data_IF_146699003578
#
_entry.id   IF_146699003578
#
_cell.length_a   1.000
_cell.length_b   1.000
_cell.length_c   1.000
_cell.angle_alpha   90.00
_cell.angle_beta   90.00
_cell.angle_gamma   90.00
#
_symmetry.space_group_name_H-M   'P 1'
#
loop_
_entity.id
_entity.type
_entity.pdbx_description
1 polymer ?
#
# COMPACT_ATOMS: atom_id res chain seq x y z
N UNK A 1 53.29 -35.61 -34.37
CA UNK A 1 53.54 -36.82 -33.42
C UNK A 1 52.73 -38.41 -33.78
N UNK A 2 52.83 -39.10 -34.64
CA UNK A 2 52.20 -40.20 -35.13
C UNK A 2 50.82 -39.82 -36.60
N UNK A 3 51.59 -39.62 -37.78
CA UNK A 3 50.51 -40.32 -38.17
C UNK A 3 50.55 -42.14 -38.71
N UNK A 4 49.42 -42.62 -39.92
CA UNK A 4 48.46 -42.90 -40.45
C UNK A 4 48.07 -43.87 -40.82
N UNK A 5 46.99 -44.10 -41.91
CA UNK A 5 46.66 -44.93 -43.22
C UNK A 5 46.14 -46.61 -42.80
N UNK A 6 45.57 -47.08 -42.76
CA UNK A 6 45.29 -48.07 -44.15
C UNK A 6 44.24 -48.41 -44.38
N UNK A 7 43.30 -47.96 -45.63
CA UNK A 7 43.68 -48.96 -46.88
C UNK A 7 42.37 -50.52 -47.14
N UNK A 8 41.06 -50.01 -47.16
CA UNK A 8 40.29 -50.32 -48.76
C UNK A 8 40.41 -51.01 -49.65
N UNK A 9 39.11 -51.84 -49.73
CA UNK A 9 38.63 -52.40 -51.44
C UNK A 9 38.60 -54.20 -50.83
N UNK A 10 37.66 -54.93 -51.67
CA UNK A 10 36.84 -54.56 -53.25
C UNK A 10 35.35 -54.96 -52.89
N UNK A 11 34.71 -53.89 -53.50
CA UNK A 11 33.12 -54.63 -54.27
C UNK A 11 32.77 -55.94 -55.01
N UNK A 12 31.84 -56.23 -54.67
CA UNK A 12 30.72 -57.54 -55.65
C UNK A 12 29.33 -56.88 -55.65
N UNK A 13 28.44 -56.76 -57.19
CA UNK A 13 27.38 -55.88 -57.23
C UNK A 13 26.30 -56.71 -56.99
N UNK A 14 24.89 -56.62 -57.58
CA UNK A 14 23.80 -56.77 -56.80
C UNK A 14 22.38 -57.38 -57.79
N UNK A 15 21.34 -56.96 -56.89
CA UNK A 15 20.37 -57.66 -57.24
C UNK A 15 19.27 -58.37 -57.18
N UNK A 16 18.08 -58.07 -55.92
CA UNK A 16 16.97 -58.69 -56.21
C UNK A 16 16.14 -57.38 -55.29
N UNK A 17 14.69 -57.17 -55.73
CA UNK A 17 13.51 -58.35 -56.54
C UNK A 17 12.05 -57.13 -56.37
N UNK A 18 11.80 -57.00 -57.93
CA UNK A 18 10.17 -56.70 -57.27
C UNK A 18 9.51 -55.12 -58.09
N UNK A 19 9.25 -55.05 -59.54
CA UNK A 19 8.52 -54.09 -59.34
C UNK A 19 7.89 -54.73 -60.73
N UNK A 20 6.46 -54.15 -60.68
CA UNK A 20 5.46 -54.50 -61.82
C UNK A 20 4.49 -56.14 -62.09
N UNK A 21 3.43 -55.53 -62.21
CA UNK A 21 2.23 -56.96 -62.77
C UNK A 21 1.93 -57.37 -62.29
N UNK A 22 0.12 -57.48 -61.94
CA UNK A 22 -1.31 -57.50 -62.46
C UNK A 22 -1.67 -59.25 -63.22
N UNK A 23 -2.65 -59.33 -63.07
CA UNK A 23 -3.93 -59.13 -63.02
C UNK A 23 -5.30 -60.36 -62.65
N UNK A 24 -6.52 -60.04 -62.87
CA UNK A 24 -7.64 -60.59 -63.40
C UNK A 24 -8.05 -61.57 -61.91
N UNK A 25 -9.22 -61.53 -61.04
CA UNK A 25 -10.65 -61.12 -61.88
C UNK A 25 -11.93 -60.68 -60.60
N UNK A 26 -12.78 -60.26 -60.78
CA UNK A 26 -13.94 -60.19 -60.03
C UNK A 26 -14.97 -60.88 -59.54
N UNK A 27 -16.44 -61.16 -59.32
CA UNK A 27 -16.70 -59.89 -58.28
C UNK A 27 -17.60 -60.00 -57.44
N UNK A 28 -19.00 -59.10 -57.17
CA UNK A 28 -19.93 -58.75 -56.41
C UNK A 28 -20.36 -58.85 -54.73
N UNK A 29 -20.52 -57.35 -54.43
CA UNK A 29 -22.06 -57.07 -53.98
C UNK A 29 -22.20 -55.70 -53.72
N UNK A 30 -23.59 -55.33 -53.88
CA UNK A 30 -23.85 -54.02 -54.03
C UNK A 30 -24.11 -53.44 -52.11
N UNK A 31 -23.74 -52.19 -52.53
CA UNK A 31 -24.51 -51.06 -51.71
C UNK A 31 -24.75 -51.54 -49.92
N UNK A 32 -23.94 -50.58 -48.84
CA UNK A 32 -24.07 -50.26 -47.72
C UNK A 32 -24.16 -48.66 -48.13
N UNK A 33 -24.94 -48.20 -48.00
CA UNK A 33 -24.60 -46.74 -48.03
C UNK A 33 -24.54 -45.98 -46.79
N UNK A 34 -23.10 -45.35 -46.54
CA UNK A 34 -22.51 -44.76 -45.68
C UNK A 34 -22.37 -43.28 -45.97
N UNK A 35 -24.51 -42.37 -46.14
CA UNK A 35 -23.59 -40.65 -46.24
C UNK A 35 -22.85 -39.93 -45.63
N UNK A 36 -21.83 -40.33 -45.69
CA UNK A 36 -20.45 -39.56 -44.76
C UNK A 36 -20.65 -37.76 -45.19
N UNK A 37 -21.97 -37.58 -44.20
CA UNK A 37 -21.94 -35.93 -43.96
C UNK A 37 -20.57 -35.33 -43.64
N UNK A 38 -19.49 -35.16 -43.76
CA UNK A 38 -18.33 -34.58 -43.31
C UNK A 38 -19.02 -32.97 -43.72
N UNK A 39 -19.45 -32.46 -42.81
CA UNK A 39 -19.84 -31.38 -42.12
C UNK A 39 -18.50 -30.83 -41.67
N UNK A 40 -17.43 -29.85 -42.79
CA UNK A 40 -16.59 -29.15 -42.79
C UNK A 40 -16.81 -27.71 -42.40
N UNK A 41 -16.07 -27.68 -41.36
CA UNK A 41 -16.59 -26.13 -40.81
C UNK A 41 -16.29 -25.12 -42.01
N UNK A 42 -15.39 -25.54 -42.87
CA UNK A 42 -15.13 -24.62 -44.11
C UNK A 42 -16.30 -24.45 -45.04
N UNK A 43 -17.19 -25.83 -45.22
CA UNK A 43 -18.42 -25.75 -45.88
C UNK A 43 -19.41 -24.66 -45.16
N UNK A 44 -19.70 -25.21 -43.86
CA UNK A 44 -20.71 -24.17 -43.01
C UNK A 44 -20.48 -22.57 -43.03
N UNK A 45 -19.33 -22.02 -42.85
CA UNK A 45 -19.38 -20.78 -42.77
C UNK A 45 -19.03 -19.91 -44.23
N UNK A 46 -18.67 -21.24 -45.38
CA UNK A 46 -18.92 -20.66 -47.06
C UNK A 46 -20.87 -20.85 -47.59
N UNK A 47 -20.85 -21.78 -47.22
CA UNK A 47 -22.40 -21.97 -47.54
C UNK A 47 -23.54 -21.27 -47.17
N UNK A 48 -24.06 -21.20 -45.67
CA UNK A 48 -24.61 -20.84 -44.63
C UNK A 48 -23.79 -19.06 -43.86
N UNK A 49 -23.09 -19.28 -43.56
CA UNK A 49 -21.98 -17.33 -42.94
C UNK A 49 -22.36 -16.72 -44.15
N UNK A 50 -21.02 -16.86 -44.52
CA UNK A 50 -20.74 -15.73 -45.60
C UNK A 50 -21.71 -15.02 -46.45
N UNK A 51 -23.16 -15.80 -46.96
CA UNK A 51 -24.14 -15.33 -47.86
C UNK A 51 -25.26 -14.53 -46.92
N UNK A 52 -24.88 -15.18 -45.73
CA UNK A 52 -26.09 -14.58 -44.57
C UNK A 52 -24.72 -12.62 -44.02
N UNK A 53 -23.95 -12.89 -44.04
CA UNK A 53 -23.36 -12.13 -43.80
C UNK A 53 -22.98 -10.86 -44.96
N UNK A 54 -23.37 -11.28 -45.70
CA UNK A 54 -23.39 -10.42 -47.47
C UNK A 54 -24.34 -9.42 -47.08
N UNK A 55 -25.61 -9.85 -46.77
CA UNK A 55 -27.05 -9.24 -47.15
C UNK A 55 -26.95 -7.69 -46.12
N UNK A 56 -26.98 -6.72 -47.07
CA UNK A 56 -27.43 -5.35 -46.01
C UNK A 56 -27.80 -5.00 -44.82
N UNK A 57 -29.62 -5.91 -44.83
CA UNK A 57 -30.16 -5.96 -43.50
C UNK A 57 -29.64 -6.33 -42.45
N UNK A 58 -28.50 -7.62 -42.83
CA UNK A 58 -28.01 -8.45 -41.52
C UNK A 58 -26.44 -7.53 -41.47
N UNK A 59 -26.20 -6.73 -42.17
CA UNK A 59 -24.75 -5.93 -42.00
C UNK A 59 -25.02 -4.61 -40.95
N UNK A 60 -26.73 -4.22 -40.92
CA UNK A 60 -27.05 -2.93 -40.64
C UNK A 60 -27.25 -3.34 -39.23
N UNK A 61 -28.06 -4.93 -38.95
CA UNK A 61 -28.53 -4.90 -37.36
C UNK A 61 -27.41 -5.76 -36.59
N UNK A 62 -26.19 -6.72 -37.14
CA UNK A 62 -25.36 -6.45 -36.95
C UNK A 62 -24.26 -5.26 -35.93
N UNK A 63 -23.90 -4.28 -36.67
CA UNK A 63 -23.72 -2.92 -36.64
C UNK A 63 -24.06 -1.98 -35.12
N UNK A 64 -25.79 -2.05 -35.29
CA UNK A 64 -26.51 -1.27 -34.58
C UNK A 64 -26.80 -2.37 -32.89
N UNK A 65 -26.61 -3.52 -33.31
CA UNK A 65 -26.30 -4.73 -31.71
C UNK A 65 -24.32 -3.91 -31.05
N UNK A 66 -23.85 -4.35 -31.86
CA UNK A 66 -22.56 -3.85 -31.39
C UNK A 66 -22.35 -2.10 -31.04
N UNK A 67 -22.85 -1.05 -31.88
CA UNK A 67 -23.31 0.18 -30.76
C UNK A 67 -24.19 -0.06 -29.48
N UNK A 68 -25.29 -0.73 -29.41
CA UNK A 68 -25.87 -1.11 -28.46
C UNK A 68 -25.23 -1.07 -27.39
N UNK A 69 -24.01 -2.60 -27.56
CA UNK A 69 -23.20 -3.11 -26.76
C UNK A 69 -22.60 -2.56 -26.10
N UNK A 70 -21.91 -1.18 -27.26
CA UNK A 70 -21.06 0.15 -26.52
C UNK A 70 -21.46 1.23 -25.59
N UNK A 71 -23.07 1.50 -25.71
CA UNK A 71 -23.46 2.13 -25.13
C UNK A 71 -23.50 1.58 -23.62
N UNK A 72 -24.12 0.15 -23.60
CA UNK A 72 -24.76 -0.73 -22.30
C UNK A 72 -23.27 -0.63 -21.81
N UNK A 73 -22.00 -0.86 -22.10
CA UNK A 73 -20.48 -0.95 -21.47
C UNK A 73 -20.37 0.33 -21.31
N UNK A 74 -20.46 1.01 -21.81
CA UNK A 74 -20.36 2.65 -20.87
C UNK A 74 -20.79 2.96 -19.38
N UNK A 75 -22.11 2.51 -20.05
CA UNK A 75 -23.05 2.54 -18.18
C UNK A 75 -22.08 1.24 -17.58
N UNK A 76 -21.76 0.75 -17.92
CA UNK A 76 -21.24 -0.66 -17.12
C UNK A 76 -19.84 0.14 -16.35
N UNK A 77 -19.45 0.81 -17.41
CA UNK A 77 -18.05 1.50 -16.75
C UNK A 77 -18.39 2.06 -15.59
N UNK A 78 -19.18 2.82 -15.43
CA UNK A 78 -19.67 4.29 -14.53
C UNK A 78 -20.18 3.08 -13.40
N UNK A 79 -20.25 2.22 -13.39
CA UNK A 79 -20.54 1.53 -11.86
C UNK A 79 -19.46 0.68 -11.28
N UNK A 80 -18.45 0.61 -12.09
CA UNK A 80 -16.85 -0.33 -11.47
C UNK A 80 -16.66 0.37 -10.37
N UNK A 81 -16.49 -0.15 -8.98
CA UNK A 81 -15.72 -0.10 -7.45
C UNK A 81 -14.51 -0.79 -7.86
N UNK A 82 -13.96 0.40 -6.84
CA UNK A 82 -12.23 -0.16 -6.58
C UNK A 82 -12.19 -1.15 -5.34
N UNK A 83 -11.28 -1.84 -5.52
CA UNK A 83 -10.94 -2.55 -4.34
C UNK A 83 -10.93 -4.27 -4.97
N UNK A 84 -10.54 -4.90 -3.34
CA UNK A 84 -10.67 -6.38 -3.34
C UNK A 84 -10.50 -6.77 -2.09
N UNK A 85 -12.25 -7.36 -2.14
CA UNK A 85 -12.57 -7.63 -0.27
C UNK A 85 -11.25 -8.99 0.01
N UNK A 86 -10.84 -8.81 1.46
CA UNK A 86 -10.92 -10.14 1.81
C UNK A 86 -11.25 -11.40 2.09
N UNK A 87 -12.69 -11.10 2.06
CA UNK A 87 -13.64 -12.21 1.40
C UNK A 87 -14.00 -12.48 0.14
N UNK A 88 -13.46 -12.40 -0.29
CA UNK A 88 -13.37 -12.69 -2.09
C UNK A 88 -12.25 -13.64 -2.10
N UNK A 89 -11.20 -14.09 -1.58
CA UNK A 89 -10.03 -14.91 -1.52
C UNK A 89 -10.11 -15.89 -0.42
N UNK A 90 -11.95 -16.10 0.32
CA UNK A 90 -11.78 -17.15 1.19
C UNK A 90 -13.11 -17.72 1.01
N UNK A 91 -12.86 -19.42 0.96
CA UNK A 91 -13.83 -19.94 0.34
C UNK A 91 -15.09 -19.49 1.10
N UNK A 92 -16.51 -19.81 0.15
CA UNK A 92 -17.82 -19.23 0.76
C UNK A 92 -17.80 -20.68 1.47
N UNK A 93 -19.02 -20.34 2.66
CA UNK A 93 -19.46 -21.30 3.37
C UNK A 93 -18.41 -21.84 4.58
N UNK A 94 -17.27 -20.95 4.73
CA UNK A 94 -16.17 -21.36 6.08
C UNK A 94 -16.49 -20.30 6.96
N UNK A 95 -15.76 -21.23 8.10
CA UNK A 95 -16.08 -20.07 9.61
C UNK A 95 -15.42 -19.19 9.43
N UNK A 96 -14.37 -19.07 8.67
CA UNK A 96 -13.23 -17.78 8.25
C UNK A 96 -13.78 -16.97 7.72
N UNK A 97 -15.20 -17.35 6.70
CA UNK A 97 -15.40 -15.92 5.79
C UNK A 97 -16.94 -15.42 6.37
N UNK A 98 -17.66 -16.28 7.52
CA UNK A 98 -17.95 -14.99 8.08
C UNK A 98 -17.53 -14.37 9.83
N UNK A 99 -16.62 -14.32 10.37
CA UNK A 99 -15.27 -13.99 10.70
C UNK A 99 -15.19 -12.76 10.19
N UNK A 100 -14.70 -13.04 8.64
CA UNK A 100 -14.12 -11.79 8.19
C UNK A 100 -15.19 -10.68 7.72
N UNK A 101 -16.58 -11.52 7.36
CA UNK A 101 -18.07 -10.72 7.46
C UNK A 101 -18.46 -10.26 8.11
N UNK A 102 -18.54 -10.66 9.45
CA UNK A 102 -19.07 -10.25 10.63
C UNK A 102 -17.99 -9.13 11.08
N UNK A 103 -16.47 -9.06 11.19
CA UNK A 103 -15.45 -7.89 11.34
C UNK A 103 -15.59 -7.21 10.52
N UNK A 104 -16.37 -7.28 9.40
CA UNK A 104 -16.10 -6.13 8.32
C UNK A 104 -17.33 -5.30 8.75
N UNK A 105 -18.73 -5.66 9.12
CA UNK A 105 -19.66 -5.34 9.36
C UNK A 105 -20.03 -4.42 10.87
N UNK A 106 -19.34 -4.91 11.83
CA UNK A 106 -19.29 -4.34 13.35
C UNK A 106 -18.18 -3.94 13.58
N UNK A 107 -16.83 -4.33 13.13
CA UNK A 107 -15.96 -4.06 13.46
C UNK A 107 -14.64 -3.35 12.73
N UNK A 108 -15.17 -2.15 11.94
CA UNK A 108 -14.69 -1.69 10.76
C UNK A 108 -13.34 -0.66 11.17
N UNK A 109 -12.62 -0.62 12.56
CA UNK A 109 -11.42 -0.32 12.46
C UNK A 109 -9.65 -0.79 12.72
N UNK A 110 -9.10 0.40 11.93
CA UNK A 110 -7.91 -0.08 11.97
C UNK A 110 -6.91 0.71 12.66
N UNK A 111 -5.74 0.39 13.08
CA UNK A 111 -5.07 1.28 13.56
C UNK A 111 -3.34 1.92 12.82
N UNK A 112 -3.15 2.91 12.47
CA UNK A 112 -2.63 3.90 11.70
C UNK A 112 -1.17 4.36 12.83
N UNK A 113 -0.16 4.59 12.26
CA UNK A 113 0.48 5.30 12.92
C UNK A 113 1.18 6.68 12.23
N UNK A 114 1.45 7.92 12.91
CA UNK A 114 1.51 9.25 12.34
C UNK A 114 3.54 8.72 12.78
N UNK A 115 4.36 8.88 12.08
CA UNK A 115 5.89 8.52 12.34
C UNK A 115 6.55 9.93 12.26
N UNK A 116 7.08 10.50 12.78
CA UNK A 116 8.37 11.30 12.67
C UNK A 116 9.87 10.70 12.53
N UNK A 117 10.27 11.07 11.63
CA UNK A 117 11.84 10.79 11.33
C UNK A 117 12.79 11.74 11.70
N UNK A 118 13.87 11.06 11.77
CA UNK A 118 15.21 12.48 12.34
C UNK A 118 15.44 13.04 11.30
N UNK A 119 16.53 14.44 11.68
CA UNK A 119 16.74 15.70 11.78
C UNK A 119 15.45 16.89 12.27
N UNK A 120 14.79 16.18 12.61
CA UNK A 120 13.62 16.82 13.45
C UNK A 120 14.53 17.81 15.09
N UNK A 121 14.61 18.64 15.17
CA UNK A 121 15.04 19.26 16.50
C UNK A 121 13.69 18.90 17.37
N UNK A 122 13.30 18.05 17.98
CA UNK A 122 12.63 18.01 18.44
C UNK A 122 12.42 18.81 20.15
N UNK A 123 13.48 19.08 20.70
CA UNK A 123 13.58 19.89 21.86
C UNK A 123 12.63 21.50 21.59
N UNK A 124 13.64 22.43 20.35
CA UNK A 124 12.55 23.06 19.96
C UNK A 124 11.58 23.31 18.98
N UNK A 125 11.26 22.29 18.52
CA UNK A 125 10.50 22.04 17.75
C UNK A 125 8.55 21.66 18.48
N UNK A 126 8.78 21.81 19.53
CA UNK A 126 7.81 21.22 20.19
C UNK A 126 6.05 21.51 19.76
N UNK A 127 6.14 22.88 19.52
CA UNK A 127 4.82 23.35 19.17
C UNK A 127 4.19 23.09 17.91
N UNK A 128 4.90 22.75 16.97
CA UNK A 128 4.88 22.07 15.64
C UNK A 128 4.67 20.72 15.76
N UNK A 129 4.73 19.64 16.52
CA UNK A 129 4.27 18.37 17.18
C UNK A 129 3.16 18.54 17.24
N UNK A 130 2.48 19.30 18.31
CA UNK A 130 1.20 20.20 18.87
C UNK A 130 0.68 20.25 17.87
N UNK A 131 0.97 21.13 17.27
CA UNK A 131 0.07 21.69 15.93
C UNK A 131 -0.04 20.37 14.65
N UNK A 132 0.92 19.68 14.41
CA UNK A 132 0.81 18.25 13.69
C UNK A 132 -0.46 17.75 14.71
N UNK A 133 -0.05 16.59 15.92
CA UNK A 133 -1.47 16.01 15.87
C UNK A 133 -2.79 16.61 16.23
N UNK A 134 -2.58 17.89 16.41
CA UNK A 134 -3.93 18.58 16.42
C UNK A 134 -4.83 18.58 15.53
N UNK A 135 -3.64 18.50 13.82
CA UNK A 135 -4.55 18.60 12.75
C UNK A 135 -4.89 17.53 12.64
N UNK A 136 -4.69 16.70 12.71
CA UNK A 136 -5.55 14.58 12.38
C UNK A 136 -6.94 14.75 13.35
N UNK A 137 -7.08 15.96 14.06
CA UNK A 137 -8.70 15.83 14.49
C UNK A 137 -9.73 16.39 13.68
N UNK A 138 -9.30 17.06 12.29
CA UNK A 138 -10.37 16.97 11.23
C UNK A 138 -10.35 16.09 10.24
N UNK A 139 -9.55 15.09 10.17
CA UNK A 139 -10.01 13.37 9.78
C UNK A 139 -11.08 12.93 10.56
N UNK A 140 -12.31 12.59 9.59
CA UNK A 140 -13.42 12.09 10.61
C UNK A 140 -13.70 11.15 10.77
N UNK A 141 -12.47 10.18 10.25
CA UNK A 141 -12.26 8.52 10.09
C UNK A 141 -11.24 8.53 11.99
N UNK A 142 -10.94 9.53 12.34
CA UNK A 142 -9.82 8.83 13.24
C UNK A 142 -10.96 9.44 14.72
N UNK A 143 -10.53 8.25 15.65
CA UNK A 143 -11.41 8.07 17.04
C UNK A 143 -11.03 9.45 17.83
N UNK A 144 -11.93 10.31 18.55
CA UNK A 144 -12.01 11.16 19.20
C UNK A 144 -12.61 10.74 20.62
N UNK A 145 -11.91 10.94 21.17
CA UNK A 145 -12.20 11.02 23.07
C UNK A 145 -13.88 11.97 23.47
N UNK A 146 -14.20 11.49 24.30
CA UNK A 146 -15.81 11.73 24.44
C UNK A 146 -15.45 13.60 25.05
N UNK A 147 -14.61 14.36 25.17
CA UNK A 147 -14.37 15.44 24.78
C UNK A 147 -14.40 15.84 23.70
N UNK A 148 -14.07 15.26 22.32
CA UNK A 148 -14.05 15.65 20.89
C UNK A 148 -12.77 15.97 20.67
N UNK A 149 -11.37 15.57 22.19
CA UNK A 149 -10.24 16.11 21.47
C UNK A 149 -9.69 15.07 21.00
N UNK A 150 -8.15 14.43 20.59
CA UNK A 150 -7.84 13.38 20.20
C UNK A 150 -7.47 12.63 21.67
N UNK A 151 -6.70 11.54 21.04
CA UNK A 151 -6.00 10.69 22.17
C UNK A 151 -4.74 11.21 22.92
N UNK A 152 -4.22 11.49 23.97
CA UNK A 152 -3.27 11.91 24.53
C UNK A 152 -1.66 11.02 23.63
N UNK A 153 -0.53 11.84 23.51
CA UNK A 153 0.78 11.32 23.00
C UNK A 153 1.73 11.36 23.54
N UNK A 154 2.99 10.97 23.57
CA UNK A 154 4.47 11.09 24.23
C UNK A 154 4.24 11.97 24.80
N UNK A 155 4.22 13.14 23.67
CA UNK A 155 5.00 14.63 24.42
C UNK A 155 3.90 15.49 25.39
N UNK A 156 2.85 15.06 25.43
CA UNK A 156 1.60 15.54 26.17
C UNK A 156 1.85 14.80 27.76
N UNK A 157 2.26 13.52 27.36
CA UNK A 157 2.51 12.53 28.68
C UNK A 157 3.63 13.24 29.57
N UNK A 158 4.75 12.65 28.37
CA UNK A 158 5.87 13.07 28.97
C UNK A 158 5.65 14.88 29.57
N UNK A 159 5.05 15.71 28.96
CA UNK A 159 5.05 17.07 29.71
C UNK A 159 4.68 17.07 30.69
N UNK A 160 3.68 16.46 30.95
CA UNK A 160 2.26 16.77 32.27
C UNK A 160 3.21 15.76 33.16
N UNK A 161 3.93 14.71 32.80
CA UNK A 161 4.96 14.25 33.77
C UNK A 161 5.51 15.04 34.68
N UNK A 162 6.45 15.36 33.89
CA UNK A 162 7.39 16.64 34.05
C UNK A 162 6.57 18.25 35.14
N UNK A 163 5.18 18.29 34.94
CA UNK A 163 4.84 19.22 35.17
C UNK A 163 4.35 18.58 37.09
N UNK A 164 4.03 17.70 36.77
CA UNK A 164 3.69 16.68 38.14
C UNK A 164 4.89 17.44 39.20
N UNK A 165 5.94 16.50 38.45
CA UNK A 165 7.60 16.28 39.09
C UNK A 165 7.95 18.00 39.60
N UNK A 166 7.49 19.15 38.99
CA UNK A 166 7.88 20.53 39.09
C UNK A 166 6.93 20.83 39.99
N UNK A 167 5.56 20.46 40.33
CA UNK A 167 4.42 20.91 41.24
C UNK A 167 5.23 20.12 42.53
N UNK A 168 5.47 18.85 42.60
CA UNK A 168 6.34 18.20 43.82
C UNK A 168 7.18 19.05 44.29
N UNK A 169 8.35 19.30 43.06
CA UNK A 169 9.77 20.19 43.89
C UNK A 169 9.42 21.23 44.20
N UNK A 170 8.37 22.02 43.84
CA UNK A 170 7.42 23.56 44.08
C UNK A 170 7.02 23.17 45.69
N UNK A 171 6.74 22.28 45.97
CA UNK A 171 6.10 22.05 47.53
C UNK A 171 6.99 21.66 48.20
N UNK A 172 7.84 20.80 48.06
CA UNK A 172 8.63 20.44 49.28
C UNK A 172 9.64 21.41 49.54
N UNK A 173 10.17 22.44 48.21
CA UNK A 173 11.22 23.50 48.50
C UNK A 173 10.66 24.59 49.33
N UNK A 174 9.25 24.81 49.45
CA UNK A 174 8.47 26.02 50.19
C UNK A 174 8.71 25.46 52.19
N UNK A 175 8.29 23.91 51.68
CA UNK A 175 8.68 23.73 53.09
C UNK A 175 10.23 23.61 53.92
N UNK A 176 10.94 23.79 52.82
CA UNK A 176 12.65 23.44 52.99
C UNK A 176 12.89 22.12 53.10
N UNK A 177 12.64 21.36 52.77
CA UNK A 177 12.61 20.01 52.53
C UNK A 177 14.02 19.77 51.60
N UNK A 178 13.91 20.85 50.47
CA UNK A 178 14.33 20.44 49.48
C UNK A 178 15.98 22.08 49.49
N UNK A 179 16.91 22.26 49.71
CA UNK A 179 18.16 23.09 49.60
C UNK A 179 18.79 23.42 48.40
N UNK A 180 19.14 24.00 48.18
CA UNK A 180 20.37 24.45 47.03
C UNK A 180 21.46 23.63 46.55
N UNK A 181 21.76 22.80 48.30
CA UNK A 181 23.01 22.08 48.19
C UNK A 181 22.83 20.74 48.73
N UNK A 182 21.56 19.94 49.40
CA UNK A 182 20.96 19.05 49.60
C UNK A 182 20.00 19.10 49.78
N UNK A 183 19.24 17.56 49.77
CA UNK A 183 17.86 17.60 49.91
C UNK A 183 17.93 16.49 51.27
N UNK A 184 16.57 17.21 52.58
CA UNK A 184 16.85 16.57 53.62
C UNK A 184 15.94 14.64 53.62
N UNK A 185 16.04 14.16 54.20
CA UNK A 185 15.62 12.65 54.18
C UNK A 185 14.25 12.86 54.43
N UNK A 186 12.68 13.85 54.41
CA UNK A 186 11.82 14.26 54.55
C UNK A 186 11.50 14.40 53.19
N UNK A 187 12.48 14.74 52.25
CA UNK A 187 11.98 15.39 50.98
C UNK A 187 10.76 13.77 50.20
N UNK A 188 10.45 14.18 49.90
CA UNK A 188 9.23 12.92 48.30
C UNK A 188 10.12 12.51 47.49
N UNK A 189 10.20 11.60 47.24
CA UNK A 189 11.23 10.98 45.98
C UNK A 189 10.93 11.61 44.62
N UNK A 190 9.63 12.11 44.32
CA UNK A 190 9.54 13.03 43.31
C UNK A 190 10.23 14.18 43.45
N UNK A 191 10.00 14.77 44.23
CA UNK A 191 10.86 16.22 44.26
C UNK A 191 12.05 15.56 44.33
N UNK A 192 12.90 14.79 44.69
CA UNK A 192 14.38 14.26 44.96
C UNK A 192 14.78 14.17 43.04
N UNK A 193 13.54 13.55 42.21
CA UNK A 193 14.12 13.22 41.08
C UNK A 193 13.93 14.67 40.43
N UNK A 194 12.84 15.25 40.65
CA UNK A 194 13.06 16.71 39.79
C UNK A 194 14.00 17.59 40.26
N UNK A 195 14.44 17.40 41.58
CA UNK A 195 15.65 18.56 41.85
C UNK A 195 17.01 17.61 40.92
N UNK A 196 17.08 16.50 40.59
CA UNK A 196 17.92 15.51 39.88
C UNK A 196 18.04 15.89 38.32
N UNK A 197 16.76 16.34 37.73
CA UNK A 197 16.79 16.65 36.60
C UNK A 197 16.80 18.07 36.27
N UNK A 198 16.25 19.07 37.53
CA UNK A 198 16.49 20.50 37.19
C UNK A 198 17.87 21.20 37.30
N UNK A 199 18.82 20.46 38.10
CA UNK A 199 20.61 20.67 37.82
C UNK A 199 21.03 20.13 36.78
N UNK A 200 19.83 19.52 35.69
CA UNK A 200 21.21 18.83 34.21
C UNK A 200 20.82 20.09 33.40
N UNK A 201 21.93 20.34 33.25
CA UNK A 201 22.86 21.70 31.88
C UNK A 201 22.43 20.96 30.76
N UNK A 202 22.35 19.59 30.16
CA UNK A 202 21.98 18.83 28.97
C UNK A 202 22.97 19.35 28.17
N UNK A 203 24.71 19.65 28.39
CA UNK A 203 25.82 18.82 28.03
C UNK A 203 26.82 18.57 28.41
N UNK A 204 27.51 17.51 27.89
CA UNK A 204 28.15 16.15 27.70
C UNK A 204 29.28 16.91 28.89
N UNK A 205 29.97 18.34 28.73
CA UNK A 205 30.92 18.45 29.52
C UNK A 205 30.98 18.92 30.49
N UNK A 206 29.92 19.57 31.23
CA UNK A 206 29.67 20.06 32.31
C UNK A 206 27.72 19.74 32.73
N UNK A 207 27.55 18.36 32.75
CA UNK A 207 26.51 18.12 32.83
C UNK A 207 25.63 18.45 33.87
N UNK A 208 26.36 18.88 34.94
CA UNK A 208 25.52 19.25 36.82
C UNK A 208 25.48 20.98 36.88
N UNK A 209 24.62 21.49 36.75
CA UNK A 209 24.85 22.75 37.42
C UNK A 209 23.97 23.24 38.51
N UNK A 210 24.05 23.12 40.36
CA UNK A 210 23.16 23.20 41.10
C UNK A 210 22.81 25.00 40.86
N UNK A 211 22.93 25.77 40.61
CA UNK A 211 22.75 26.92 40.41
C UNK A 211 21.23 27.04 39.47
N UNK A 212 21.48 26.67 38.76
CA UNK A 212 20.36 26.01 37.82
C UNK A 212 18.75 26.00 38.51
N UNK A 213 19.17 25.87 40.00
CA UNK A 213 17.33 25.32 40.56
C UNK A 213 17.05 26.38 41.23
N UNK A 214 16.90 28.00 40.63
CA UNK A 214 16.55 29.05 41.11
C UNK A 214 16.05 29.86 39.67
N UNK A 215 16.98 29.46 38.88
CA UNK A 215 16.82 29.99 37.23
C UNK A 215 15.85 29.09 36.20
N UNK A 216 15.91 28.13 36.49
CA UNK A 216 15.13 26.79 35.19
C UNK A 216 13.82 26.24 36.00
N UNK A 217 12.90 25.73 34.98
CA UNK A 217 12.28 25.09 35.47
C UNK A 217 11.74 24.12 34.31
N UNK A 218 11.31 22.94 34.69
CA UNK A 218 11.38 21.71 33.54
C UNK A 218 10.59 22.24 32.82
N UNK A 219 9.02 22.80 32.93
CA UNK A 219 8.13 23.13 31.62
C UNK A 219 7.77 24.87 32.16
N UNK A 220 7.94 25.34 30.89
CA UNK A 220 7.47 26.84 31.23
C UNK A 220 5.90 27.43 30.88
N UNK A 221 5.83 28.33 31.07
CA UNK A 221 4.38 29.02 31.40
C UNK A 221 3.12 28.43 30.33
N UNK A 222 3.80 27.97 29.10
CA UNK A 222 3.34 27.74 27.98
C UNK A 222 3.48 26.49 27.67
N UNK A 223 3.38 25.38 28.65
CA UNK A 223 3.47 24.37 28.43
C UNK A 223 4.79 23.27 27.82
N UNK A 224 5.80 24.26 27.36
CA UNK A 224 7.09 23.83 26.89
C UNK A 224 7.67 23.27 27.57
N UNK A 225 8.83 22.46 27.13
CA UNK A 225 9.70 21.59 27.96
C UNK A 225 11.03 22.03 27.95
N UNK A 226 12.23 22.50 28.69
CA UNK A 226 12.78 23.03 28.49
C UNK A 226 14.00 22.12 27.21
N UNK A 227 14.52 22.80 26.22
CA UNK A 227 14.87 22.78 25.19
C UNK A 227 16.28 22.29 25.76
N UNK A 228 17.45 22.40 26.67
CA UNK A 228 18.54 22.76 26.97
C UNK A 228 19.19 21.15 27.65
N UNK A 229 17.74 20.39 28.11
CA UNK A 229 17.80 19.13 29.05
C UNK A 229 17.03 17.79 28.60
N UNK A 230 16.21 18.56 27.54
CA UNK A 230 14.79 17.69 26.76
C UNK A 230 15.08 16.49 27.07
N UNK A 231 16.66 15.68 26.03
CA UNK A 231 16.49 13.91 26.16
C UNK A 231 17.65 13.91 27.17
N UNK A 232 17.96 14.24 28.47
CA UNK A 232 17.85 13.75 29.58
C UNK A 232 17.03 13.64 30.53
N UNK A 233 15.64 14.86 30.39
CA UNK A 233 14.37 14.28 30.83
C UNK A 233 13.90 13.42 30.04
N UNK A 234 14.09 13.05 28.79
CA UNK A 234 13.61 11.80 28.19
C UNK A 234 14.17 10.63 28.32
N UNK A 235 15.84 10.35 28.78
CA UNK A 235 16.00 9.30 29.34
C UNK A 235 15.35 8.93 30.71
N UNK A 236 14.93 9.73 31.61
CA UNK A 236 14.14 10.09 32.97
C UNK A 236 13.06 9.42 32.82
N UNK A 237 12.43 9.87 31.90
CA UNK A 237 10.99 9.58 31.59
C UNK A 237 10.81 8.09 31.10
N UNK A 238 11.02 7.72 30.30
CA UNK A 238 11.52 6.59 29.96
C UNK A 238 11.42 5.07 30.74
N UNK A 239 12.38 5.68 31.44
CA UNK A 239 13.06 4.77 32.78
C UNK A 239 12.16 4.79 34.19
N UNK A 240 11.40 5.55 34.43
CA UNK A 240 11.05 5.99 35.35
C UNK A 240 9.28 5.95 35.58
N UNK A 241 9.11 6.29 34.12
CA UNK A 241 7.45 6.49 34.00
C UNK A 241 7.34 5.55 33.23
N UNK A 242 7.37 4.09 33.13
CA UNK A 242 7.16 2.45 32.38
C UNK A 242 5.73 2.76 31.65
N UNK A 243 4.96 3.52 32.43
CA UNK A 243 3.07 3.38 31.99
C UNK A 243 3.10 4.28 31.26
N UNK A 244 3.05 5.29 31.63
CA UNK A 244 2.93 6.66 30.43
C UNK A 244 3.93 6.23 29.36
N UNK A 245 5.14 5.53 29.45
CA UNK A 245 5.73 5.28 27.94
C UNK A 245 4.81 4.40 27.45
N UNK A 246 4.52 3.62 27.91
CA UNK A 246 3.95 1.96 27.43
C UNK A 246 2.62 2.42 27.17
N UNK A 247 1.53 2.89 27.68
CA UNK A 247 0.74 4.20 27.15
C UNK A 247 0.72 4.56 25.76
N UNK A 248 1.63 5.55 25.84
CA UNK A 248 1.92 6.35 24.37
C UNK A 248 2.49 5.96 23.36
N UNK A 249 2.73 4.76 23.18
CA UNK A 249 3.36 3.59 22.24
C UNK A 249 3.98 4.53 21.42
N UNK A 250 4.85 4.92 21.63
CA UNK A 250 5.82 6.49 21.07
C UNK A 250 7.03 5.69 20.20
N UNK A 251 7.53 4.23 20.89
CA UNK A 251 8.04 3.37 20.08
C UNK A 251 9.77 4.32 19.31
N UNK A 252 10.33 4.69 20.63
CA UNK A 252 11.66 6.16 20.70
C UNK A 252 13.00 5.00 19.90
N UNK A 253 13.43 5.26 18.52
CA UNK A 253 13.98 4.27 18.16
C UNK A 253 15.49 5.69 17.84
N UNK A 254 16.50 5.94 18.26
CA UNK A 254 17.36 4.32 18.78
C UNK A 254 16.65 4.98 20.39
N UNK A 255 16.22 3.58 21.16
CA UNK A 255 16.15 3.32 22.44
C UNK A 255 16.50 4.42 23.29
N UNK A 256 16.18 5.12 24.34
CA UNK A 256 17.06 5.64 25.41
C UNK A 256 17.91 4.90 26.10
N UNK A 257 18.57 5.40 26.99
CA UNK A 257 19.54 4.37 28.09
C UNK A 257 18.58 4.48 29.08
N UNK A 258 18.45 3.05 29.59
CA UNK A 258 17.94 2.83 31.29
C UNK A 258 18.45 3.34 31.98
N UNK A 259 17.68 4.50 33.04
CA UNK A 259 18.51 5.09 34.38
C UNK A 259 17.02 5.13 34.77
N UNK A 260 16.88 4.22 36.38
CA UNK A 260 16.52 4.24 37.33
C UNK A 260 16.48 5.07 38.73
N UNK A 261 15.63 5.90 38.57
CA UNK A 261 15.68 6.52 40.20
C UNK A 261 15.85 6.32 41.18
N UNK A 262 17.01 6.31 41.85
CA UNK A 262 16.48 5.57 43.57
C UNK A 262 16.90 6.72 44.52
N UNK A 263 16.19 7.08 45.46
CA UNK A 263 16.23 7.82 45.84
C UNK A 263 17.21 8.76 47.08
N UNK A 264 18.13 7.14 47.54
CA UNK A 264 19.12 7.11 48.27
C UNK A 264 20.32 7.34 47.65
N UNK A 265 20.41 7.26 46.20
CA UNK A 265 21.56 7.11 45.03
C UNK A 265 21.58 9.28 45.00
N UNK A 266 22.91 9.34 45.33
CA UNK A 266 23.58 10.99 45.29
C UNK A 266 24.05 11.69 44.28
N UNK A 267 24.30 10.21 43.09
CA UNK A 267 24.51 10.65 42.01
C UNK A 267 23.41 11.59 41.14
N UNK A 268 24.29 12.66 40.60
CA UNK A 268 23.41 13.67 39.93
C UNK A 268 23.54 13.65 38.42
N UNK A 269 24.21 12.60 37.78
CA UNK A 269 24.43 12.30 36.51
C UNK A 269 23.43 11.55 35.46
N UNK A 270 22.91 12.20 34.55
CA UNK A 270 21.44 11.41 34.17
C UNK A 270 22.57 11.11 32.46
N UNK A 271 22.11 10.13 32.18
CA UNK A 271 22.54 9.81 30.93
C UNK A 271 21.57 10.77 29.57
N UNK A 272 22.25 11.21 28.80
CA UNK A 272 21.45 12.24 27.77
C UNK A 272 21.40 11.10 26.88
N UNK A 273 20.21 10.68 26.17
CA UNK A 273 19.66 10.27 25.13
C UNK A 273 20.16 10.56 23.76
N UNK A 274 20.10 9.94 23.10
CA UNK A 274 20.59 9.86 21.55
C UNK A 274 19.26 10.70 20.88
N UNK A 275 20.17 11.35 19.72
CA UNK A 275 19.04 12.17 19.40
C UNK A 275 17.63 11.29 18.53
N UNK A 276 16.44 11.75 18.64
CA UNK A 276 15.54 10.73 18.03
C UNK A 276 15.32 10.57 16.78
N UNK A 277 15.48 9.43 15.92
CA UNK A 277 15.61 8.99 14.69
C UNK A 277 14.26 8.92 14.08
N UNK A 278 13.52 7.95 15.16
CA UNK A 278 12.13 7.26 15.01
C UNK A 278 11.03 7.89 15.88
N UNK A 279 10.06 8.15 15.67
CA UNK A 279 9.14 7.94 17.17
C UNK A 279 7.54 7.66 16.11
N UNK A 280 7.07 7.46 17.05
CA UNK A 280 5.23 7.01 16.11
C UNK A 280 4.25 7.86 17.37
N UNK A 281 3.11 8.19 16.78
CA UNK A 281 2.13 8.28 17.60
C UNK A 281 0.91 7.78 16.50
N UNK A 282 0.27 7.21 17.37
CA UNK A 282 -1.01 6.36 17.48
C UNK A 282 -2.45 7.06 17.01
N UNK A 283 -3.14 6.42 16.37
CA UNK A 283 -3.78 6.68 16.03
C UNK A 283 -4.89 5.64 15.32
N UNK A 284 -6.34 5.48 16.25
CA UNK A 284 -7.12 4.36 15.82
C UNK A 284 -8.41 5.04 14.87
N UNK A 285 -8.53 4.48 13.41
CA UNK A 285 -9.95 4.21 12.42
C UNK A 285 -11.03 3.77 12.96
N UNK A 286 -12.07 4.20 13.01
CA UNK A 286 -13.42 3.94 12.86
C UNK A 286 -14.53 4.66 11.56
N UNK A 287 -15.44 3.32 11.89
CA UNK A 287 -16.00 3.34 10.83
C UNK A 287 -16.15 3.75 9.14
N UNK A 288 -15.02 2.91 8.76
CA UNK A 288 -14.34 2.90 7.46
C UNK A 288 -15.10 1.68 6.84
N UNK A 289 -15.95 1.38 5.75
CA UNK A 289 -16.35 -0.19 5.16
C UNK A 289 -16.28 0.30 3.90
N UNK A 290 -15.93 1.07 3.10
CA UNK A 290 -15.71 0.99 1.78
C UNK A 290 -14.52 0.86 1.20
N UNK A 291 -13.68 0.32 0.25
CA UNK A 291 -12.49 0.91 -0.06
C UNK A 291 -12.30 2.42 -0.52
N UNK A 292 -13.36 3.10 -0.82
CA UNK A 292 -13.19 4.65 -1.26
C UNK A 292 -13.07 5.31 0.07
N UNK A 293 -14.01 5.11 1.15
CA UNK A 293 -13.88 6.18 2.38
C UNK A 293 -12.40 5.55 2.73
N UNK A 294 -11.55 4.48 2.57
CA UNK A 294 -10.12 3.86 3.22
C UNK A 294 -8.93 5.08 2.24
N UNK A 295 -9.44 5.23 1.03
CA UNK A 295 -8.90 5.54 0.27
C UNK A 295 -8.42 7.35 0.21
N UNK A 296 -9.85 7.67 0.62
CA UNK A 296 -10.08 8.97 1.00
C UNK A 296 -9.54 9.48 2.09
N UNK A 297 -9.46 8.39 3.08
CA UNK A 297 -8.75 8.52 4.67
C UNK A 297 -7.27 8.79 4.55
N UNK A 298 -6.55 7.74 3.57
CA UNK A 298 -5.43 7.88 3.11
C UNK A 298 -4.90 9.30 2.31
N UNK A 299 -5.66 9.68 1.66
CA UNK A 299 -5.21 11.35 0.74
C UNK A 299 -5.38 12.07 2.32
N UNK A 300 -6.33 12.34 2.97
CA UNK A 300 -6.30 13.48 3.73
C UNK A 300 -5.60 13.11 4.69
N UNK A 301 -5.02 11.61 5.37
CA UNK A 301 -3.69 11.47 6.16
C UNK A 301 -2.68 12.17 5.66
N UNK A 302 -2.53 11.53 4.15
CA UNK A 302 -1.10 11.99 3.68
C UNK A 302 -0.96 13.49 3.21
N UNK A 303 -2.11 14.36 2.83
CA UNK A 303 -2.18 15.61 2.60
C UNK A 303 -1.46 16.41 4.34
N UNK A 304 -2.11 15.94 5.02
CA UNK A 304 -1.27 16.14 6.44
C UNK A 304 -0.16 16.34 6.39
N UNK A 305 0.45 15.14 6.31
CA UNK A 305 2.13 14.49 6.34
C UNK A 305 3.05 15.71 5.35
N UNK A 306 2.15 15.48 4.30
CA UNK A 306 3.27 16.58 3.50
C UNK A 306 2.87 18.05 3.91
N UNK A 307 1.96 18.39 4.08
CA UNK A 307 1.82 19.91 4.95
C UNK A 307 2.98 20.42 5.75
N UNK A 308 3.41 19.04 6.42
CA UNK A 308 4.07 19.35 7.77
C UNK A 308 5.49 18.96 7.39
N UNK A 309 5.52 18.03 6.02
CA UNK A 309 6.93 17.84 5.88
C UNK A 309 7.63 19.31 5.02
N UNK A 310 6.87 20.16 4.36
CA UNK A 310 6.64 21.59 3.64
C UNK A 310 6.99 22.66 4.95
N UNK A 311 6.81 22.55 6.15
CA UNK A 311 7.35 23.03 7.33
C UNK A 311 8.06 22.81 8.27
N UNK A 312 8.79 21.70 7.73
CA UNK A 312 10.42 21.07 8.38
C UNK A 312 10.27 19.97 9.45
N UNK A 313 9.29 19.13 9.10
CA UNK A 313 8.45 18.02 10.13
C UNK A 313 8.97 16.91 9.13
N UNK A 314 9.90 16.06 8.84
CA UNK A 314 9.52 14.93 8.32
C UNK A 314 9.25 14.12 8.92
N UNK A 315 8.08 13.84 7.99
CA UNK A 315 6.88 12.72 8.77
C UNK A 315 6.51 11.57 8.14
N UNK A 316 5.72 10.63 8.27
CA UNK A 316 4.97 9.50 7.09
C UNK A 316 3.91 9.15 7.80
N UNK A 317 2.73 8.57 7.18
CA UNK A 317 2.29 7.72 7.60
C UNK A 317 2.56 6.20 7.52
N UNK A 318 1.66 5.32 8.85
CA UNK A 318 1.86 3.47 8.76
C UNK A 318 1.24 3.45 9.08
N UNK A 319 0.91 1.86 8.64
CA UNK A 319 -0.56 1.34 9.02
C UNK A 319 -1.01 0.36 8.07
N UNK A 320 -2.16 -0.63 8.06
CA UNK A 320 -2.50 -2.16 7.50
C UNK A 320 -3.53 -0.76 6.29
N UNK A 321 -4.19 0.15 6.84
CA UNK A 321 -4.38 1.22 5.59
C UNK A 321 -4.31 1.11 4.08
N UNK A 322 -2.55 1.71 4.77
CA UNK A 322 -1.12 2.55 3.91
C UNK A 322 -0.57 1.14 3.32
N UNK A 323 -0.56 -0.16 3.81
CA UNK A 323 0.41 -1.22 3.29
C UNK A 323 -0.54 -1.85 2.09
N UNK A 324 -1.94 -1.67 2.14
CA UNK A 324 -2.59 -2.62 1.30
C UNK A 324 -3.70 -1.88 0.41
N UNK A 325 -3.93 -0.51 0.70
CA UNK A 325 -5.05 0.19 -0.20
C UNK A 325 -4.09 1.31 -0.96
N UNK A 326 -2.71 1.91 -0.77
CA UNK A 326 -2.74 2.67 -1.40
C UNK A 326 -2.05 2.63 -2.70
N UNK A 327 -2.20 1.33 -3.21
CA UNK A 327 -2.14 1.33 -4.59
C UNK A 327 -3.61 1.51 -5.65
N UNK A 328 -4.19 1.33 -4.44
CA UNK A 328 -5.51 2.10 -5.52
C UNK A 328 -5.91 3.34 -5.79
N UNK A 329 -4.81 4.10 -5.45
CA UNK A 329 -4.71 6.06 -5.85
C UNK A 329 -4.55 6.16 -7.08
N UNK A 330 -3.63 4.95 -7.64
CA UNK A 330 -2.83 5.19 -8.87
C UNK A 330 -3.65 4.18 -9.66
N UNK A 331 -4.56 3.63 -9.40
CA UNK A 331 -4.70 2.12 -10.07
C UNK A 331 -5.16 2.66 -11.52
N UNK A 332 -6.49 3.10 -11.40
CA UNK A 332 -6.94 3.87 -12.85
C UNK A 332 -5.66 4.62 -13.91
N UNK A 333 -5.00 5.44 -13.52
CA UNK A 333 -3.94 6.43 -14.31
C UNK A 333 -3.18 5.35 -14.71
N UNK A 334 -2.70 4.59 -13.83
CA UNK A 334 -1.38 3.17 -14.50
C UNK A 334 -1.83 2.78 -15.39
N UNK A 335 -3.38 2.20 -14.95
CA UNK A 335 -4.02 1.11 -15.96
C UNK A 335 -4.66 1.82 -17.12
N UNK A 336 -4.47 2.78 -17.41
CA UNK A 336 -5.02 3.76 -18.81
C UNK A 336 -3.41 4.32 -19.35
N UNK A 337 -2.21 4.13 -18.65
CA UNK A 337 -1.37 4.41 -19.32
C UNK A 337 -0.60 3.00 -19.73
N UNK A 338 -0.74 1.89 -19.15
CA UNK A 338 -0.24 0.71 -19.36
C UNK A 338 -0.81 0.04 -20.74
N UNK A 339 -2.12 0.16 -20.65
CA UNK A 339 -3.59 0.37 -21.88
C UNK A 339 -2.86 0.84 -23.12
N UNK A 340 -2.53 2.37 -22.99
CA UNK A 340 -2.10 3.40 -24.11
C UNK A 340 -0.40 2.41 -24.74
N UNK A 341 0.01 2.40 -23.99
CA UNK A 341 1.51 2.00 -24.28
C UNK A 341 1.25 0.73 -24.78
N UNK A 342 0.46 -0.25 -24.46
CA UNK A 342 0.38 -2.05 -25.16
C UNK A 342 -0.22 -1.39 -26.72
N UNK A 343 -1.66 -0.56 -26.49
CA UNK A 343 -1.86 0.04 -27.98
C UNK A 343 -1.25 -0.16 -29.06
N UNK A 344 -0.32 1.87 -28.52
CA UNK A 344 0.91 2.02 -29.06
C UNK A 344 1.93 0.97 -29.76
N UNK A 345 2.47 0.41 -29.23
CA UNK A 345 2.97 -1.28 -29.16
C UNK A 345 2.59 -1.67 -30.60
N UNK A 346 1.48 -2.30 -30.31
CA UNK A 346 0.77 -3.00 -31.19
C UNK A 346 0.62 -2.61 -32.83
N UNK A 347 0.30 -0.88 -32.66
CA UNK A 347 0.02 -0.11 -34.03
C UNK A 347 1.52 0.06 -34.37
N UNK A 348 2.50 0.40 -34.11
CA UNK A 348 4.06 0.20 -34.82
C UNK A 348 4.25 -1.48 -35.24
N UNK A 349 4.03 -2.35 -34.45
CA UNK A 349 4.57 -3.54 -35.06
C UNK A 349 3.14 -3.99 -36.06
N UNK A 350 2.07 -3.89 -36.28
CA UNK A 350 1.26 -4.12 -37.00
C UNK A 350 1.57 -3.17 -38.33
N UNK A 351 1.74 -1.92 -38.41
CA UNK A 351 2.05 -0.66 -39.40
C UNK A 351 3.34 -1.65 -39.81
N UNK A 352 4.22 -2.06 -39.04
CA UNK A 352 5.79 -2.53 -40.05
C UNK A 352 5.57 -3.97 -40.59
N UNK A 353 4.76 -4.66 -40.17
CA UNK A 353 4.30 -5.99 -40.83
C UNK A 353 3.78 -5.86 -42.02
N UNK A 354 2.44 -4.99 -41.78
CA UNK A 354 1.67 -4.95 -42.97
C UNK A 354 2.19 -3.71 -44.04
N UNK A 355 2.85 -3.07 -43.82
CA UNK A 355 3.33 -1.70 -44.80
C UNK A 355 1.98 -1.08 -45.23
N UNK A 356 0.85 -0.90 -44.20
CA UNK A 356 -0.02 -0.01 -44.53
C UNK A 356 -0.65 0.61 -43.61
N UNK A 357 -1.45 2.09 -43.83
CA UNK A 357 -1.67 2.72 -42.83
C UNK A 357 -3.14 2.42 -41.82
N UNK A 358 -3.85 1.55 -43.13
CA UNK A 358 -5.40 1.44 -42.43
C UNK A 358 -5.30 0.20 -41.87
N UNK A 359 -4.76 -0.63 -41.90
CA UNK A 359 -4.84 -1.88 -41.23
C UNK A 359 -4.74 -1.45 -39.67
N UNK A 360 -3.71 -1.42 -39.40
CA UNK A 360 -3.30 -1.14 -37.80
C UNK A 360 -4.39 -0.05 -37.25
N UNK A 361 -4.55 1.15 -37.76
CA UNK A 361 -5.97 1.68 -37.64
C UNK A 361 -7.20 0.98 -37.13
N UNK A 362 -7.69 0.49 -38.21
CA UNK A 362 -8.67 -1.05 -37.67
C UNK A 362 -8.59 -1.99 -36.78
N UNK A 363 -7.19 -2.58 -36.57
CA UNK A 363 -7.34 -3.16 -35.34
C UNK A 363 -7.12 -2.68 -34.36
N UNK A 364 -6.38 -1.18 -34.11
CA UNK A 364 -6.91 -0.60 -32.42
C UNK A 364 -8.11 0.09 -32.74
N UNK A 365 -9.07 0.15 -33.44
CA UNK A 365 -10.79 1.10 -32.87
C UNK A 365 -10.84 -0.39 -32.63
N UNK A 366 -10.73 -1.53 -33.26
CA UNK A 366 -11.78 -3.00 -32.80
C UNK A 366 -11.16 -3.21 -31.45
N UNK A 367 -9.71 -3.54 -31.18
CA UNK A 367 -9.26 -3.69 -30.06
C UNK A 367 -9.77 -2.22 -28.69
N UNK A 368 -9.63 -1.18 -29.10
CA UNK A 368 -10.26 -0.21 -28.13
C UNK A 368 -11.69 -0.51 -27.44
N UNK A 369 -12.40 -0.92 -28.52
CA UNK A 369 -14.00 -1.44 -28.32
C UNK A 369 -14.23 -2.86 -27.53
N UNK A 370 -13.02 -3.73 -27.91
CA UNK A 370 -13.21 -4.90 -27.23
C UNK A 370 -12.30 -4.74 -25.56
N UNK A 371 -11.79 -3.83 -25.27
CA UNK A 371 -11.65 -3.09 -23.80
C UNK A 371 -12.43 -2.50 -23.48
N UNK A 372 -13.14 -1.84 -24.43
CA UNK A 372 -14.42 -1.07 -23.33
C UNK A 372 -15.46 -1.94 -22.87
N UNK A 373 -15.91 -2.91 -24.25
CA UNK A 373 -16.78 -3.84 -23.93
C UNK A 373 -16.51 -4.93 -22.49
N UNK A 374 -15.28 -5.49 -22.56
CA UNK A 374 -14.93 -5.95 -21.61
C UNK A 374 -15.18 -5.02 -20.13
N UNK A 375 -14.29 -3.44 -20.39
CA UNK A 375 -14.58 -3.45 -19.17
C UNK A 375 -15.50 -2.70 -18.42
N UNK A 376 -17.03 -2.45 -19.28
CA UNK A 376 -18.30 -2.24 -18.94
C UNK A 376 -18.75 -3.62 -18.24
N UNK A 377 -18.12 -4.59 -18.75
CA UNK A 377 -18.78 -6.06 -18.41
C UNK A 377 -18.59 -6.33 -16.60
N UNK A 378 -17.39 -6.09 -16.46
CA UNK A 378 -16.63 -5.98 -15.13
C UNK A 378 -17.76 -5.29 -14.34
N UNK A 379 -18.17 -4.07 -14.91
CA UNK A 379 -19.03 -3.37 -13.76
C UNK A 379 -20.49 -4.12 -13.67
N UNK A 380 -20.83 -4.38 -15.12
CA UNK A 380 -22.41 -5.01 -14.60
C UNK A 380 -22.65 -6.44 -13.94
N UNK A 381 -21.69 -7.26 -13.87
CA UNK A 381 -21.05 -8.12 -13.26
C UNK A 381 -21.21 -7.61 -11.29
N UNK A 382 -20.71 -6.54 -11.30
CA UNK A 382 -19.84 -6.13 -9.89
C UNK A 382 -18.83 -6.46 -9.10
N UNK A 383 -18.27 -7.03 -10.19
CA UNK A 383 -16.74 -7.40 -10.21
C UNK A 383 -16.21 -5.67 -9.70
N UNK A 384 -15.34 -6.11 -8.60
CA UNK A 384 -14.28 -4.63 -7.97
C UNK A 384 -13.18 -4.53 -9.25
N UNK A 385 -12.94 -3.57 -9.33
CA UNK A 385 -11.77 -3.18 -10.20
C UNK A 385 -9.87 -3.22 -8.94
N UNK A 386 -9.52 -4.66 -9.26
CA UNK A 386 -7.91 -4.49 -8.70
C UNK A 386 -7.16 -4.58 -9.17
N UNK A 387 -5.98 -4.41 -9.40
CA UNK A 387 -4.51 -5.04 -9.91
C UNK A 387 -4.88 -6.00 -11.16
N UNK A 388 -5.75 -7.64 -10.52
CA UNK A 388 -5.78 -8.11 -11.00
C UNK A 388 -6.76 -8.10 -12.25
N UNK A 389 -7.58 -7.79 -12.39
CA UNK A 389 -8.82 -7.75 -13.21
C UNK A 389 -7.99 -6.29 -14.37
N UNK A 390 -7.15 -5.24 -13.66
CA UNK A 390 -6.55 -4.39 -14.97
C UNK A 390 -5.85 -5.37 -15.82
N UNK A 391 -4.81 -6.37 -14.98
CA UNK A 391 -3.98 -6.43 -15.74
C UNK A 391 -4.19 -7.90 -16.67
N UNK A 392 -5.75 -8.37 -16.39
CA UNK A 392 -6.48 -9.07 -17.27
C UNK A 392 -7.10 -8.75 -18.74
N UNK A 393 -7.57 -7.04 -18.29
CA UNK A 393 -7.66 -6.12 -19.29
C UNK A 393 -7.00 -5.97 -20.26
N UNK A 394 -5.33 -5.82 -19.72
CA UNK A 394 -4.23 -5.65 -20.78
C UNK A 394 -4.11 -7.11 -21.50
N UNK A 395 -3.60 -8.05 -21.16
CA UNK A 395 -4.09 -9.65 -21.80
C UNK A 395 -4.97 -9.92 -22.69
N UNK A 396 -6.53 -9.07 -22.59
CA UNK A 396 -7.14 -9.43 -23.53
C UNK A 396 -7.03 -8.90 -24.70
N UNK A 397 -6.32 -7.41 -24.77
CA UNK A 397 -5.49 -7.10 -25.60
C UNK A 397 -4.73 -8.07 -26.87
N UNK A 398 -3.82 -8.56 -25.89
CA UNK A 398 -3.19 -9.77 -26.52
C UNK A 398 -3.89 -10.91 -26.96
N UNK A 399 -4.78 -11.31 -26.33
CA UNK A 399 -5.62 -12.60 -27.11
C UNK A 399 -6.76 -12.22 -28.06
N UNK A 400 -7.17 -10.87 -28.09
CA UNK A 400 -7.88 -10.17 -29.37
C UNK A 400 -7.06 -10.12 -30.21
N UNK A 401 -6.06 -9.95 -30.13
CA UNK A 401 -4.75 -9.50 -31.62
C UNK A 401 -5.19 -10.56 -32.40
N UNK A 402 -4.83 -11.67 -32.37
CA UNK A 402 -4.41 -13.04 -33.32
C UNK A 402 -5.33 -13.33 -34.21
N UNK A 403 -6.50 -13.35 -33.19
CA UNK A 403 -7.84 -13.65 -34.79
C UNK A 403 -8.05 -12.24 -35.37
N UNK A 404 -7.48 -11.15 -35.05
CA UNK A 404 -8.02 -10.22 -35.48
C UNK A 404 -6.82 -9.85 -36.95
N UNK A 405 -5.57 -10.31 -36.48
CA UNK A 405 -4.04 -10.27 -37.56
C UNK A 405 -4.76 -10.96 -38.62
N UNK A 406 -5.50 -12.34 -37.83
CA UNK A 406 -5.50 -13.29 -39.32
C UNK A 406 -6.53 -13.09 -40.52
N UNK A 407 -7.78 -12.02 -39.51
CA UNK A 407 -8.90 -11.75 -40.81
C UNK A 407 -8.59 -10.81 -41.33
N UNK A 408 -7.55 -9.64 -41.38
CA UNK A 408 -7.22 -8.52 -42.39
C UNK A 408 -5.56 -8.43 -42.90
N UNK A 409 -4.82 -9.47 -42.62
CA UNK A 409 -3.88 -9.82 -43.63
C UNK A 409 -4.50 -11.35 -44.63
#
# INVERSE_FOLDING_TARGET
PIAPLSSSKPQILPKSLNRIQTKITSPSKQQQSTIKFKFSTKHIVHSYLTPLLKRRPIKVFILLCYLIAIVISVIGITKVNDGLDLTDIVPRGTNEYRFLELRRQYFSYYNIFAITKGNFDYPNGQRLLYDYHQTFNRIDAIIKNDDGGLPEFWLSMFRDWLMELQQAFDYDRKRGCITRERWYPNATTEAILAYKLLVQTGRTDNPVDKSLLLSVRLVDSQGIINPKAFYNYLTAWVSNDVMGYGAAQAAFKPEPRQWIHEANDVELKIPKSPPLIFTQIPFNLNNIRTTEEIVQTIQDVRSVCQRFEERGLPNFPTGIPFTYWEQYLGLRFYMIIALLAVLIGIFFTTLILTCTLWTPVIIIAHLIINVLILFGFIGWIGIKLSALPAVILIVSIGISLNPLIHITI
#
